data_IF_256705155159
#
_entry.id   IF_256705155159
#
_cell.length_a   1.000
_cell.length_b   1.000
_cell.length_c   1.000
_cell.angle_alpha   90.00
_cell.angle_beta   90.00
_cell.angle_gamma   90.00
#
_symmetry.space_group_name_H-M   'P 1'
#
loop_
_entity.id
_entity.type
_entity.pdbx_description
1 polymer ?
#
# COMPACT_ATOMS: atom_id res chain seq x y z
N UNK A 1 13.83 -9.82 -5.11
CA UNK A 1 12.77 -9.57 -4.48
C UNK A 1 11.78 -10.99 -4.84
N UNK A 2 11.36 -11.22 -3.69
CA UNK A 2 9.92 -12.20 -4.36
C UNK A 2 8.32 -11.42 -4.19
N UNK A 3 7.87 -11.89 -5.68
CA UNK A 3 6.84 -11.37 -6.24
C UNK A 3 5.56 -11.37 -5.15
N UNK A 4 5.23 -12.75 -4.97
CA UNK A 4 4.32 -13.44 -3.90
C UNK A 4 4.12 -12.06 -2.71
N UNK A 5 5.16 -12.64 -2.26
CA UNK A 5 5.19 -11.91 -0.87
C UNK A 5 4.97 -10.99 -1.32
N UNK A 6 5.82 -9.60 -1.60
CA UNK A 6 4.83 -7.93 -2.09
C UNK A 6 3.56 -8.06 -2.86
N UNK A 7 3.23 -8.77 -3.50
CA UNK A 7 1.81 -8.95 -3.34
C UNK A 7 0.63 -9.18 -2.28
N UNK A 8 1.51 -9.98 -1.58
CA UNK A 8 0.41 -10.40 -0.39
C UNK A 8 0.71 -8.90 0.55
N UNK A 9 1.69 -8.49 0.49
CA UNK A 9 2.33 -6.98 1.73
C UNK A 9 1.67 -6.15 1.18
N UNK A 10 1.36 -6.28 -0.15
CA UNK A 10 0.77 -4.69 -1.06
C UNK A 10 -0.91 -4.79 -0.50
N UNK A 11 -1.48 -5.77 -1.05
CA UNK A 11 -2.86 -6.00 -0.43
C UNK A 11 -3.19 -5.73 0.75
N UNK A 12 -1.85 -6.38 1.98
CA UNK A 12 -2.43 -6.47 3.49
C UNK A 12 -2.71 -4.71 3.90
N UNK A 13 -1.20 -4.01 3.32
CA UNK A 13 -1.11 -2.46 4.07
C UNK A 13 -2.53 -1.22 3.45
N UNK A 14 -2.44 -2.22 1.73
CA UNK A 14 -4.10 -1.34 1.38
C UNK A 14 -4.95 -1.32 2.13
N UNK A 15 -5.51 -2.73 2.28
CA UNK A 15 -6.31 -2.81 3.23
C UNK A 15 -6.53 -2.57 4.81
N UNK A 16 -5.00 -2.47 5.25
CA UNK A 16 -5.40 -2.04 6.33
C UNK A 16 -5.46 -0.38 6.25
N UNK A 17 -5.09 0.12 5.73
CA UNK A 17 -4.80 1.47 5.00
C UNK A 17 -6.21 2.63 4.93
N UNK A 18 -7.34 1.49 4.20
CA UNK A 18 -8.49 1.61 3.82
C UNK A 18 -9.32 1.65 4.99
N UNK A 19 -8.61 0.94 6.45
CA UNK A 19 -9.66 0.42 7.92
C UNK A 19 -9.30 1.49 8.25
N UNK A 20 -8.18 2.17 8.64
CA UNK A 20 -7.75 3.22 9.43
C UNK A 20 -7.42 3.83 8.83
N UNK A 21 -7.85 4.52 7.80
CA UNK A 21 -8.06 5.85 7.28
C UNK A 21 -9.32 6.36 6.77
N UNK A 22 -9.61 7.86 6.65
CA UNK A 22 -10.89 8.51 5.91
C UNK A 22 -11.69 7.60 4.68
N UNK A 23 -10.95 6.72 4.51
CA UNK A 23 -11.06 6.31 2.72
C UNK A 23 -11.10 6.71 1.48
N UNK A 24 -10.27 8.34 1.99
CA UNK A 24 -9.95 8.57 0.70
C UNK A 24 -8.35 8.37 0.32
N UNK A 25 -7.96 8.94 -1.23
CA UNK A 25 -6.57 8.61 -1.75
C UNK A 25 -5.68 8.94 -0.45
N UNK A 26 -6.12 10.30 -0.24
CA UNK A 26 -4.73 11.54 0.58
C UNK A 26 -4.77 10.91 2.44
N UNK A 27 -6.01 10.14 2.73
CA UNK A 27 -5.75 9.47 4.17
C UNK A 27 -4.87 8.32 3.63
N UNK A 28 -5.40 7.08 2.77
CA UNK A 28 -4.59 6.40 2.65
C UNK A 28 -3.27 6.41 2.52
N UNK A 29 -2.89 7.85 1.41
CA UNK A 29 -1.64 7.77 1.52
C UNK A 29 -0.74 7.95 2.68
N UNK A 30 -1.74 8.87 3.04
CA UNK A 30 -1.11 9.45 4.49
C UNK A 30 -0.73 8.38 5.98
N UNK A 31 -1.83 7.53 5.79
CA UNK A 31 -1.82 6.34 6.23
C UNK A 31 -0.18 5.65 6.47
N UNK A 32 -0.38 5.19 5.11
CA UNK A 32 0.61 4.39 4.18
C UNK A 32 1.95 5.11 4.77
N UNK A 33 1.83 6.12 5.11
CA UNK A 33 3.18 7.46 5.17
C UNK A 33 3.77 7.05 6.51
N UNK A 34 3.02 6.59 7.45
CA UNK A 34 2.90 6.46 8.79
C UNK A 34 3.24 5.07 9.41
N UNK A 35 3.30 4.21 8.06
CA UNK A 35 3.57 3.13 8.69
C UNK A 35 5.13 2.86 9.35
N UNK A 36 5.85 2.03 10.16
CA UNK A 36 7.02 2.01 10.43
C UNK A 36 7.49 0.72 10.22
N UNK A 37 7.80 0.05 9.31
CA UNK A 37 8.16 -1.07 9.25
C UNK A 37 9.57 -1.28 10.06
N UNK A 38 9.95 -2.33 11.39
CA UNK A 38 10.75 -2.29 12.15
C UNK A 38 12.28 -2.81 11.86
N UNK A 39 13.32 -2.60 12.50
CA UNK A 39 14.86 -2.76 12.31
C UNK A 39 15.31 -4.05 11.09
N UNK A 40 16.30 -4.23 12.00
CA UNK A 40 18.02 -5.02 10.41
C UNK A 40 17.19 -6.12 10.76
N UNK A 41 16.55 -6.95 11.26
CA UNK A 41 16.02 -8.35 11.66
C UNK A 41 15.10 -8.83 10.96
N UNK A 42 13.66 -8.04 9.95
CA UNK A 42 12.47 -8.28 9.64
C UNK A 42 12.20 -8.58 8.30
N UNK A 43 11.85 -9.89 8.88
CA UNK A 43 11.69 -10.68 7.43
C UNK A 43 10.80 -10.21 5.98
N UNK A 44 11.41 -10.34 4.75
CA UNK A 44 11.12 -9.43 4.04
C UNK A 44 11.02 -8.26 3.44
N UNK A 45 11.65 -7.81 4.54
CA UNK A 45 11.71 -6.29 4.82
C UNK A 45 11.83 -5.57 3.32
N UNK A 46 12.48 -5.99 2.51
CA UNK A 46 12.85 -4.85 0.49
C UNK A 46 11.28 -5.11 0.57
N UNK A 47 10.38 -6.56 0.34
CA UNK A 47 9.17 -6.62 -0.37
C UNK A 47 8.30 -5.49 0.61
N UNK A 48 7.88 -5.32 1.96
CA UNK A 48 7.32 -4.74 2.78
C UNK A 48 7.89 -3.59 2.31
N UNK A 49 8.35 -2.94 2.26
CA UNK A 49 8.85 -1.19 2.53
C UNK A 49 9.08 -0.86 0.65
N UNK A 50 8.64 -1.89 -0.33
CA UNK A 50 8.52 -1.79 -1.70
C UNK A 50 6.91 -1.59 -1.51
N UNK A 51 6.42 -2.38 -1.33
CA UNK A 51 4.72 -2.74 -0.98
C UNK A 51 4.10 -1.49 -0.55
N UNK A 52 4.49 -0.64 0.59
CA UNK A 52 3.95 0.62 1.27
C UNK A 52 4.68 1.83 0.30
N UNK A 53 5.66 1.85 -0.21
CA UNK A 53 6.25 2.63 -1.22
C UNK A 53 5.28 2.96 -2.28
N UNK A 54 5.38 2.00 -3.18
CA UNK A 54 4.27 1.89 -4.38
C UNK A 54 2.47 2.05 -4.32
N UNK A 55 2.54 1.40 -3.21
CA UNK A 55 1.11 1.88 -2.81
C UNK A 55 1.18 2.98 -2.47
N UNK A 56 1.68 3.67 -1.68
CA UNK A 56 1.93 5.38 -1.73
C UNK A 56 2.38 6.30 -2.16
N UNK A 57 2.85 5.47 -3.63
CA UNK A 57 3.08 6.80 -4.55
C UNK A 57 1.60 6.36 -5.56
N UNK A 58 1.29 5.14 -5.75
CA UNK A 58 0.00 5.56 -6.71
C UNK A 58 -1.15 5.88 -6.14
N UNK A 59 -1.18 6.30 -4.58
CA UNK A 59 -2.24 6.89 -3.82
C UNK A 59 -2.42 8.35 -3.94
N UNK A 60 -0.64 8.78 -3.74
CA UNK A 60 -0.17 10.08 -3.90
C UNK A 60 -0.43 10.76 -5.44
N UNK A 61 0.17 9.94 -6.20
CA UNK A 61 0.10 10.89 -8.03
C UNK A 61 -1.09 10.48 -8.30
N UNK A 62 -2.51 9.61 -7.99
CA UNK A 62 -4.15 9.38 -8.75
C UNK A 62 -5.15 9.55 -7.38
N UNK A 63 -4.26 10.64 -6.73
CA UNK A 63 -5.24 11.73 -5.44
C UNK A 63 -6.61 11.76 -6.01
N UNK A 64 -6.86 12.01 -7.07
CA UNK A 64 -7.97 12.57 -8.06
C UNK A 64 -8.54 11.59 -8.61
N UNK A 65 -8.18 9.93 -8.78
CA UNK A 65 -8.32 8.97 -9.41
C UNK A 65 -9.89 8.42 -8.23
N UNK A 66 -10.72 7.69 -8.67
CA UNK A 66 -11.46 6.73 -7.78
C UNK A 66 -10.59 5.85 -7.47
N UNK A 67 -10.93 5.81 -6.14
CA UNK A 67 -9.86 4.43 -5.44
C UNK A 67 -10.18 2.95 -6.16
N UNK A 68 -11.19 2.49 -7.04
CA UNK A 68 -11.22 1.38 -7.60
C UNK A 68 -9.87 1.26 -8.83
N UNK A 69 -9.98 2.50 -9.64
CA UNK A 69 -8.83 2.67 -10.21
C UNK A 69 -7.39 2.20 -10.08
N UNK A 70 -7.26 3.14 -8.85
CA UNK A 70 -5.99 3.47 -7.99
C UNK A 70 -5.31 1.50 -7.56
N UNK A 71 -6.50 1.04 -7.15
CA UNK A 71 -6.26 -0.14 -6.93
C UNK A 71 -5.95 -1.27 -7.80
N UNK A 72 -7.23 -1.20 -9.04
CA UNK A 72 -6.71 -1.89 -10.31
C UNK A 72 -5.45 -1.17 -11.17
N UNK A 73 -4.70 -0.52 -10.87
CA UNK A 73 -3.25 0.04 -11.19
C UNK A 73 -2.59 -0.56 -10.71
N UNK A 74 -2.44 -0.89 -9.56
CA UNK A 74 -1.40 -1.68 -8.37
C UNK A 74 -1.62 -3.35 -9.06
N UNK A 75 -2.61 -3.86 -9.56
CA UNK A 75 -2.90 -4.86 -10.21
C UNK A 75 -3.87 -5.64 -8.90
N UNK A 76 -4.52 -4.68 -8.06
CA UNK A 76 -5.29 -5.22 -6.54
C UNK A 76 -6.88 -5.34 -7.06
N UNK A 77 -7.31 -6.41 -7.03
CA UNK A 77 -8.90 -6.67 -6.84
C UNK A 77 -9.20 -6.74 -5.23
N UNK A 78 -10.36 -5.76 -4.77
CA UNK A 78 -10.38 -6.14 -3.42
C UNK A 78 -11.76 -6.46 -3.74
N UNK A 79 -12.05 -7.78 -3.54
CA UNK A 79 -13.31 -8.29 -2.57
C UNK A 79 -14.11 -7.63 -1.68
#
# INVERSE_FOLDING_TARGET
MNRILYEQYLKEYIREAIENSDGTNSGISQYLSGLRIPGRFTRNKEEKIRAIKDAQSAFEEHRHWPRDIVLSHLGLELD
#
